data_IF_141144297478
#
_entry.id   IF_141144297478
#
_cell.length_a   1.000
_cell.length_b   1.000
_cell.length_c   1.000
_cell.angle_alpha   90.00
_cell.angle_beta   90.00
_cell.angle_gamma   90.00
#
_symmetry.space_group_name_H-M   'P 1'
#
loop_
_entity.id
_entity.type
_entity.pdbx_description
1 polymer ?
#
# COMPACT_ATOMS: atom_id res chain seq x y z
N UNK A 1 -11.06 7.47 21.62
CA UNK A 1 -9.05 8.32 21.34
C UNK A 1 -8.68 6.20 20.83
N UNK A 2 -7.84 6.71 19.95
CA UNK A 2 -7.03 5.77 19.29
C UNK A 2 -6.30 4.51 20.52
N UNK A 3 -6.48 3.39 20.06
CA UNK A 3 -5.76 2.30 20.96
C UNK A 3 -4.57 2.21 20.89
N UNK A 4 -3.62 2.13 21.16
CA UNK A 4 -2.21 1.72 20.97
C UNK A 4 -2.18 0.35 21.91
N UNK A 5 -1.95 -0.99 20.80
CA UNK A 5 -1.96 -2.30 21.41
C UNK A 5 -0.30 -2.97 21.36
N UNK A 6 0.29 -2.94 22.91
CA UNK A 6 1.79 -3.58 22.78
C UNK A 6 2.45 -4.92 23.18
N UNK A 7 0.78 -5.75 23.61
CA UNK A 7 0.83 -7.39 23.41
C UNK A 7 0.65 -7.52 22.50
N UNK A 8 1.06 -9.04 22.21
CA UNK A 8 0.55 -9.94 21.60
C UNK A 8 -0.55 -10.49 21.41
N UNK A 9 -1.45 -10.70 20.51
CA UNK A 9 -3.09 -10.91 20.76
C UNK A 9 -3.69 -11.56 19.51
N UNK A 10 -4.39 -12.72 19.89
CA UNK A 10 -4.72 -13.32 18.79
C UNK A 10 -5.80 -12.45 18.12
N UNK A 11 -6.06 -12.64 16.75
CA UNK A 11 -6.91 -11.48 16.43
C UNK A 11 -8.68 -12.19 16.65
N UNK A 12 -8.67 -13.19 16.58
CA UNK A 12 -10.40 -13.60 16.77
C UNK A 12 -10.16 -14.03 18.47
N UNK A 13 -11.58 -14.18 18.75
CA UNK A 13 -11.79 -14.92 20.01
C UNK A 13 -12.23 -16.47 19.66
N UNK A 14 -12.87 -17.33 20.71
CA UNK A 14 -13.19 -18.30 19.94
C UNK A 14 -14.83 -18.39 19.12
N UNK A 15 -15.26 -17.50 19.04
CA UNK A 15 -16.80 -17.53 18.72
C UNK A 15 -16.42 -16.64 17.38
N UNK A 16 -15.30 -16.27 17.00
CA UNK A 16 -14.84 -15.82 15.67
C UNK A 16 -14.75 -14.63 15.64
N UNK A 17 -15.51 -13.43 16.71
CA UNK A 17 -15.32 -12.24 16.78
C UNK A 17 -13.82 -12.24 16.83
N UNK A 18 -13.34 -10.51 16.36
CA UNK A 18 -12.49 -9.47 16.85
C UNK A 18 -12.08 -9.45 18.23
N UNK A 19 -11.47 -10.16 18.52
CA UNK A 19 -10.89 -9.68 20.01
C UNK A 19 -10.64 -8.71 20.73
N UNK A 20 -9.62 -7.60 19.71
CA UNK A 20 -9.29 -6.52 20.18
C UNK A 20 -9.46 -5.74 18.81
N UNK A 21 -9.62 -4.23 19.17
CA UNK A 21 -9.80 -3.31 17.89
C UNK A 21 -8.34 -2.21 18.54
N UNK A 22 -7.76 -1.66 17.43
CA UNK A 22 -6.73 -0.99 17.95
C UNK A 22 -5.17 -1.02 16.83
N UNK A 23 -4.57 -0.45 17.19
CA UNK A 23 -3.45 -0.06 16.24
C UNK A 23 -1.92 -1.04 16.72
N UNK A 24 -1.05 -0.86 16.32
CA UNK A 24 0.78 -1.09 16.92
C UNK A 24 1.65 -0.87 16.34
N UNK A 25 2.94 -0.80 17.14
CA UNK A 25 4.07 -0.39 15.74
C UNK A 25 4.84 -1.64 15.76
N UNK A 26 4.73 -2.73 15.94
CA UNK A 26 5.40 -4.40 15.78
C UNK A 26 4.04 -4.88 15.10
N UNK A 27 3.90 -6.26 14.66
CA UNK A 27 3.38 -7.09 14.64
C UNK A 27 2.91 -7.68 15.44
N UNK A 28 2.36 -7.35 16.08
CA UNK A 28 1.39 -8.10 17.37
C UNK A 28 0.04 -9.10 17.41
N UNK A 29 -0.36 -8.54 16.17
CA UNK A 29 -2.07 -9.25 15.88
C UNK A 29 -1.33 -11.00 15.07
N UNK A 30 -1.73 -12.11 15.46
CA UNK A 30 -1.37 -13.28 15.40
C UNK A 30 -2.73 -13.35 14.74
N UNK A 31 -2.76 -13.36 13.27
CA UNK A 31 -4.16 -14.21 12.58
C UNK A 31 -3.71 -15.60 11.85
N UNK A 32 -4.70 -15.71 12.42
CA UNK A 32 -5.39 -17.28 11.75
C UNK A 32 -6.72 -17.34 10.91
N UNK A 33 -6.31 -17.31 9.45
CA UNK A 33 -8.01 -17.80 8.69
C UNK A 33 -9.05 -18.66 9.33
N UNK A 34 -8.76 -19.59 9.92
CA UNK A 34 -9.28 -20.57 10.51
C UNK A 34 -10.17 -20.41 11.46
N UNK A 35 -9.84 -19.69 12.57
CA UNK A 35 -10.47 -19.19 13.55
C UNK A 35 -11.59 -17.64 12.81
N UNK A 36 -11.36 -17.29 11.60
CA UNK A 36 -12.77 -16.07 11.32
C UNK A 36 -13.81 -17.43 11.22
N UNK A 37 -15.23 -17.04 11.79
CA UNK A 37 -16.23 -17.24 11.86
C UNK A 37 -17.25 -16.52 10.79
N UNK A 38 -16.98 -15.49 10.00
CA UNK A 38 -17.64 -14.77 9.11
C UNK A 38 -18.54 -15.78 7.67
N UNK A 39 -19.38 -15.68 7.75
CA UNK A 39 -20.22 -16.14 6.53
C UNK A 39 -19.36 -15.74 4.83
N UNK A 40 -18.85 -14.51 5.44
CA UNK A 40 -18.68 -14.15 3.97
C UNK A 40 -17.02 -14.49 3.40
N UNK A 41 -16.87 -14.17 2.28
CA UNK A 41 -15.93 -14.43 1.60
C UNK A 41 -14.42 -13.74 2.37
N UNK A 42 -13.55 -14.43 2.44
CA UNK A 42 -12.23 -13.79 2.83
C UNK A 42 -11.19 -13.31 1.99
N UNK A 43 -10.72 -12.03 1.95
CA UNK A 43 -10.43 -11.22 1.08
C UNK A 43 -8.56 -11.33 1.80
N UNK A 44 -7.73 -11.33 0.75
CA UNK A 44 -6.36 -11.89 1.05
C UNK A 44 -5.82 -10.84 0.40
N UNK A 45 -4.93 -9.74 0.34
CA UNK A 45 -4.27 -8.52 -0.39
C UNK A 45 -2.71 -8.31 -0.14
N UNK A 46 -1.77 -8.97 -0.65
CA UNK A 46 -0.63 -7.97 -0.97
C UNK A 46 -0.38 -7.43 -1.65
N UNK A 47 -0.12 -5.99 -1.26
CA UNK A 47 0.66 -5.32 -2.39
C UNK A 47 1.94 -4.54 -2.05
N UNK A 48 3.08 -4.40 -2.96
CA UNK A 48 4.10 -3.95 -2.85
C UNK A 48 3.94 -2.67 -3.84
N UNK A 49 4.56 -1.75 -3.63
CA UNK A 49 5.29 -0.69 -4.39
C UNK A 49 6.31 -0.50 -4.15
N UNK A 50 6.94 0.30 -5.51
CA UNK A 50 8.58 0.23 -5.50
C UNK A 50 8.82 1.51 -6.53
N UNK A 51 9.52 2.36 -6.32
CA UNK A 51 9.63 3.76 -6.44
C UNK A 51 10.85 4.82 -6.20
N UNK A 52 10.93 5.20 -7.61
CA UNK A 52 12.07 6.30 -7.93
C UNK A 52 11.89 7.71 -8.66
N UNK A 53 12.81 8.38 -8.92
CA UNK A 53 12.02 9.17 -9.70
C UNK A 53 11.78 8.81 -11.09
N UNK A 54 12.25 8.15 -11.61
CA UNK A 54 12.24 7.52 -13.27
C UNK A 54 10.96 6.51 -13.34
N UNK A 55 10.91 5.74 -11.99
CA UNK A 55 9.68 4.64 -12.19
C UNK A 55 9.20 4.44 -11.18
N UNK A 56 7.56 3.55 -11.59
CA UNK A 56 6.89 3.53 -9.89
C UNK A 56 6.41 2.04 -10.29
N UNK A 57 6.35 0.74 -9.60
CA UNK A 57 5.65 -0.40 -9.82
C UNK A 57 4.44 -0.29 -8.88
N UNK A 58 3.52 -0.80 -9.17
CA UNK A 58 2.15 -1.04 -8.26
C UNK A 58 1.77 -2.92 -8.61
N UNK A 59 2.14 -3.77 -7.77
CA UNK A 59 1.88 -4.52 -7.71
C UNK A 59 1.22 -5.40 -6.61
N UNK A 60 -0.25 -5.96 -6.81
CA UNK A 60 -1.28 -6.36 -6.19
C UNK A 60 -1.88 -8.00 -6.29
N UNK A 61 -1.51 -8.62 -5.33
CA UNK A 61 -2.06 -10.01 -5.88
C UNK A 61 -2.92 -10.92 -5.52
N UNK A 62 -3.80 -10.06 -4.70
CA UNK A 62 -5.25 -10.58 -4.87
C UNK A 62 -5.84 -10.74 -6.07
N UNK A 63 -5.94 -10.16 -6.97
CA UNK A 63 -5.93 -10.55 -8.70
C UNK A 63 -5.16 -9.82 -8.85
N UNK A 64 -3.97 -10.54 -9.59
CA UNK A 64 -2.87 -9.96 -9.79
C UNK A 64 -3.12 -8.83 -10.69
N UNK A 65 -2.94 -7.42 -10.41
CA UNK A 65 -2.69 -6.51 -11.12
C UNK A 65 -1.35 -6.15 -10.68
N UNK A 66 -1.03 -5.04 -12.31
CA UNK A 66 0.52 -4.90 -12.21
C UNK A 66 0.29 -3.69 -12.78
N UNK A 67 0.68 -2.60 -12.15
CA UNK A 67 0.97 -1.38 -13.09
C UNK A 67 2.47 -0.60 -13.16
N UNK A 68 2.97 -0.43 -14.22
CA UNK A 68 4.05 0.65 -14.04
C UNK A 68 4.40 1.81 -14.77
N UNK A 69 4.58 3.10 -14.10
CA UNK A 69 4.71 4.29 -14.79
C UNK A 69 5.65 4.49 -14.65
N UNK A 70 6.25 4.97 -16.17
CA UNK A 70 7.18 5.76 -16.18
C UNK A 70 7.52 6.99 -16.22
N UNK A 71 7.84 7.61 -15.44
CA UNK A 71 8.06 8.66 -15.05
C UNK A 71 8.97 9.58 -16.18
N UNK A 72 9.66 8.81 -16.14
CA UNK A 72 11.25 9.37 -16.73
C UNK A 72 11.00 9.98 -18.57
N UNK A 73 9.83 9.18 -19.12
CA UNK A 73 9.29 9.75 -20.31
C UNK A 73 8.46 10.54 -20.38
N UNK A 74 8.22 11.32 -19.61
CA UNK A 74 6.58 11.86 -19.50
C UNK A 74 5.27 11.45 -19.04
N UNK A 75 5.39 10.31 -18.60
CA UNK A 75 4.26 9.80 -17.92
C UNK A 75 3.35 8.54 -18.55
N UNK A 76 4.41 7.41 -19.14
CA UNK A 76 3.15 6.31 -19.73
C UNK A 76 2.71 5.32 -18.52
N UNK A 77 1.86 4.84 -18.57
CA UNK A 77 1.24 3.33 -17.60
C UNK A 77 1.23 2.66 -18.79
N UNK A 78 2.04 1.75 -18.19
CA UNK A 78 1.50 -0.07 -18.72
C UNK A 78 0.57 -0.57 -17.41
N UNK A 79 -0.27 -1.32 -18.19
CA UNK A 79 -1.28 -1.43 -16.78
C UNK A 79 -1.72 -3.20 -17.22
N UNK A 80 -2.12 -3.86 -16.42
CA UNK A 80 -2.75 -5.24 -16.80
C UNK A 80 -3.27 -6.23 -15.42
N UNK A 81 -4.60 -7.04 -15.67
CA UNK A 81 -5.22 -7.64 -14.62
C UNK A 81 -4.96 -8.96 -15.21
N UNK A 82 -4.81 -9.84 -14.04
CA UNK A 82 -5.06 -11.37 -14.67
C UNK A 82 -6.23 -11.48 -13.75
N UNK A 83 -6.96 -12.08 -14.44
CA UNK A 83 -8.55 -12.15 -13.80
C UNK A 83 -8.65 -13.37 -12.94
N UNK A 84 -7.78 -14.57 -13.36
CA UNK A 84 -7.89 -15.61 -13.49
C UNK A 84 -6.79 -16.10 -12.45
N UNK A 85 -6.54 -15.45 -11.63
CA UNK A 85 -5.06 -15.51 -10.75
C UNK A 85 -5.40 -16.57 -9.74
N UNK A 86 -5.47 -18.07 -10.05
CA UNK A 86 -5.74 -19.32 -9.41
C UNK A 86 -4.33 -19.46 -8.85
N UNK A 87 -3.90 -19.55 -7.86
CA UNK A 87 -3.04 -19.78 -6.87
C UNK A 87 -3.19 -21.46 -6.96
N UNK A 88 -1.87 -21.68 -7.83
CA UNK A 88 -2.25 -23.15 -7.60
C UNK A 88 -1.39 -24.21 -6.15
N UNK A 89 -2.35 -24.24 -5.24
CA UNK A 89 -1.92 -24.52 -4.08
C UNK A 89 -1.17 -23.73 -3.17
N UNK A 90 -1.09 -22.45 -3.25
CA UNK A 90 0.07 -21.40 -2.32
C UNK A 90 -0.87 -20.35 -1.79
N UNK A 91 -1.75 -20.51 -0.85
CA UNK A 91 -2.12 -19.28 -0.03
C UNK A 91 -1.27 -18.47 0.46
N UNK A 92 -1.81 -17.17 0.50
CA UNK A 92 -0.66 -16.15 0.57
C UNK A 92 -0.71 -15.81 2.17
N UNK A 93 0.93 -16.06 2.83
CA UNK A 93 1.52 -16.49 3.86
C UNK A 93 0.42 -15.69 5.20
N UNK A 94 0.26 -16.25 5.86
CA UNK A 94 -0.91 -15.68 7.49
C UNK A 94 0.13 -14.57 7.78
N UNK A 95 0.99 -14.82 8.06
CA UNK A 95 1.89 -13.79 8.69
C UNK A 95 2.75 -12.45 8.11
N UNK A 96 2.51 -12.71 6.62
CA UNK A 96 3.47 -11.96 5.46
C UNK A 96 5.04 -11.46 6.00
N UNK A 97 5.16 -12.20 6.90
CA UNK A 97 6.93 -12.27 7.36
C UNK A 97 7.57 -13.12 6.36
N UNK A 98 6.80 -14.43 5.90
CA UNK A 98 7.51 -15.24 5.50
C UNK A 98 6.78 -16.03 4.65
N UNK A 99 7.39 -16.56 3.37
CA UNK A 99 6.02 -17.38 2.46
C UNK A 99 6.76 -17.63 1.29
N UNK A 100 6.29 -18.27 0.03
CA UNK A 100 6.57 -17.62 -1.06
C UNK A 100 5.32 -18.10 -2.36
N UNK A 101 5.18 -17.61 -3.31
CA UNK A 101 4.09 -17.14 -4.19
C UNK A 101 4.67 -17.65 -5.31
N UNK A 102 4.22 -19.07 -6.14
CA UNK A 102 5.15 -18.74 -7.35
C UNK A 102 3.73 -19.22 -8.32
N UNK A 103 3.88 -19.00 -9.27
CA UNK A 103 2.76 -18.63 -10.75
C UNK A 103 3.55 -18.94 -11.80
N UNK A 104 2.64 -19.65 -12.60
CA UNK A 104 3.80 -20.26 -13.62
C UNK A 104 2.48 -20.41 -14.50
N UNK A 105 2.18 -19.68 -15.85
CA UNK A 105 1.61 -20.32 -16.75
C UNK A 105 2.09 -19.90 -18.71
N UNK A 106 1.42 -19.91 -19.74
CA UNK A 106 2.55 -19.81 -20.88
C UNK A 106 2.75 -18.25 -21.28
N UNK A 107 2.19 -17.28 -20.66
CA UNK A 107 2.35 -15.88 -20.55
C UNK A 107 3.14 -15.05 -19.72
N UNK A 108 3.00 -15.93 -18.11
CA UNK A 108 3.67 -15.51 -17.22
C UNK A 108 4.20 -16.35 -15.94
N UNK A 109 5.00 -15.85 -15.38
CA UNK A 109 6.20 -16.51 -14.40
C UNK A 109 6.03 -15.07 -13.30
N UNK A 110 5.97 -15.57 -12.27
CA UNK A 110 5.75 -14.70 -11.41
C UNK A 110 6.38 -15.54 -10.03
N UNK A 111 7.31 -15.02 -9.31
CA UNK A 111 7.94 -15.23 -8.09
C UNK A 111 7.68 -13.96 -6.80
N UNK A 112 7.55 -14.13 -5.76
CA UNK A 112 6.95 -13.61 -5.04
C UNK A 112 7.59 -14.10 -3.66
N UNK A 113 9.05 -13.93 -3.06
CA UNK A 113 9.61 -14.84 -1.94
C UNK A 113 9.51 -13.57 -0.74
N UNK A 114 8.74 -14.10 0.46
CA UNK A 114 8.79 -13.36 1.39
C UNK A 114 9.98 -13.27 2.43
N UNK A 115 10.47 -13.50 3.33
CA UNK A 115 11.91 -13.24 4.63
C UNK A 115 11.54 -12.33 5.34
N UNK A 116 11.96 -12.94 7.02
CA UNK A 116 12.58 -11.88 7.66
C UNK A 116 13.31 -10.34 7.31
N UNK A 117 14.14 -10.98 6.65
CA UNK A 117 15.51 -9.94 6.38
C UNK A 117 14.99 -9.03 5.06
N UNK A 118 13.91 -9.33 4.64
CA UNK A 118 13.79 -8.90 2.81
C UNK A 118 12.77 -9.30 1.83
N UNK A 119 12.33 -9.25 0.49
CA UNK A 119 11.55 -9.99 -0.25
C UNK A 119 12.32 -9.86 -2.12
N UNK A 120 11.75 -11.04 -2.08
CA UNK A 120 12.41 -11.21 -3.87
C UNK A 120 11.34 -11.28 -4.23
N UNK A 121 10.94 -10.31 -5.63
CA UNK A 121 10.03 -10.19 -6.47
C UNK A 121 10.56 -10.48 -7.77
N UNK A 122 10.38 -11.55 -8.49
CA UNK A 122 10.68 -11.71 -10.05
C UNK A 122 9.49 -12.08 -10.61
N UNK A 123 9.35 -11.53 -11.91
CA UNK A 123 8.32 -11.28 -13.09
C UNK A 123 9.05 -11.72 -14.43
N UNK A 124 8.41 -12.34 -15.33
CA UNK A 124 8.72 -12.49 -16.92
C UNK A 124 6.95 -12.56 -17.44
N UNK A 125 6.15 -11.53 -17.75
CA UNK A 125 5.02 -11.62 -18.37
C UNK A 125 5.41 -11.00 -19.74
N UNK A 126 4.93 -12.35 -20.76
CA UNK A 126 5.11 -11.93 -22.38
C UNK A 126 3.41 -11.39 -22.45
N UNK A 127 3.26 -9.98 -23.09
CA UNK A 127 2.11 -9.43 -23.96
C UNK A 127 1.30 -8.51 -22.54
N UNK A 128 2.48 -8.31 -21.47
CA UNK A 128 1.47 -7.26 -20.63
C UNK A 128 1.04 -6.59 -21.34
N UNK A 129 -0.56 -6.36 -20.82
CA UNK A 129 -1.30 -5.24 -21.48
C UNK A 129 -1.11 -5.41 -22.76
N UNK A 130 -1.01 -6.43 -23.49
CA UNK A 130 -1.29 -6.93 -24.54
C UNK A 130 -0.51 -6.98 -25.73
N UNK A 131 0.70 -5.73 -25.46
CA UNK A 131 1.76 -5.35 -26.58
C UNK A 131 2.81 -4.91 -26.10
N UNK A 132 3.29 -5.54 -24.74
CA UNK A 132 4.77 -5.49 -24.36
C UNK A 132 4.93 -6.62 -23.43
N UNK A 133 6.10 -6.83 -23.61
CA UNK A 133 6.72 -7.74 -21.73
C UNK A 133 7.68 -7.04 -21.19
N UNK A 134 7.42 -7.53 -20.27
CA UNK A 134 7.21 -7.32 -18.52
C UNK A 134 8.12 -7.83 -17.87
N UNK A 135 9.46 -7.69 -17.62
CA UNK A 135 10.56 -8.32 -16.95
C UNK A 135 10.34 -7.40 -15.55
N UNK A 136 10.46 -7.89 -14.58
CA UNK A 136 11.40 -7.18 -13.06
C UNK A 136 12.11 -8.45 -12.39
N UNK A 137 13.04 -8.12 -12.03
CA UNK A 137 14.10 -8.64 -10.97
C UNK A 137 14.48 -7.89 -9.71
N UNK A 138 13.69 -7.90 -8.47
CA UNK A 138 13.82 -6.95 -7.59
C UNK A 138 14.27 -7.50 -6.16
N UNK A 139 14.64 -7.07 -5.16
CA UNK A 139 15.62 -7.36 -4.35
C UNK A 139 15.40 -6.20 -3.26
N UNK A 140 14.44 -6.13 -2.64
CA UNK A 140 13.80 -5.70 -1.52
C UNK A 140 14.56 -6.04 -0.20
N UNK A 141 15.23 -4.89 0.18
CA UNK A 141 16.44 -5.21 1.45
C UNK A 141 14.97 -4.23 2.50
N UNK A 142 14.87 -5.00 3.81
CA UNK A 142 14.53 -4.38 4.80
C UNK A 142 15.61 -3.52 5.43
N UNK A 143 15.12 -2.25 6.15
CA UNK A 143 15.57 -1.36 6.86
C UNK A 143 15.22 -1.47 8.45
N UNK A 144 16.14 -1.09 9.14
CA UNK A 144 15.35 -0.56 10.74
C UNK A 144 13.85 0.07 10.55
N UNK A 145 13.19 0.15 11.79
CA UNK A 145 12.11 0.97 12.20
C UNK A 145 10.45 0.23 12.36
N UNK A 146 9.66 1.17 12.77
CA UNK A 146 8.67 0.13 12.92
C UNK A 146 7.48 0.23 11.80
N UNK A 147 6.33 -0.33 12.04
CA UNK A 147 5.16 -0.51 11.28
C UNK A 147 3.84 -0.29 11.74
N UNK A 148 3.44 0.10 10.73
CA UNK A 148 1.62 0.25 11.10
C UNK A 148 0.87 -1.39 10.95
N UNK A 149 0.47 -1.68 12.08
CA UNK A 149 -0.46 -2.48 12.00
C UNK A 149 -1.84 -2.02 12.98
N UNK A 150 -2.92 -2.71 12.09
CA UNK A 150 -4.24 -2.07 12.74
C UNK A 150 -5.18 -3.19 12.56
N UNK A 151 -6.13 -3.20 13.46
CA UNK A 151 -7.40 -4.44 13.22
C UNK A 151 -8.47 -3.56 13.77
N UNK A 152 -9.12 -3.71 13.10
CA UNK A 152 -10.48 -3.00 12.76
C UNK A 152 -11.71 -3.74 12.35
N UNK A 153 -12.67 -3.93 13.52
CA UNK A 153 -14.30 -4.52 13.12
C UNK A 153 -14.61 -3.87 12.24
N UNK A 154 -15.97 -3.76 11.26
CA UNK A 154 -16.29 -3.27 10.34
C UNK A 154 -17.78 -3.18 11.52
N UNK A 155 -18.00 -1.63 11.64
CA UNK A 155 -19.73 -1.42 11.96
C UNK A 155 -19.40 -1.79 13.42
N UNK A 156 -20.96 -2.27 13.74
CA UNK A 156 -21.51 -2.95 15.04
C UNK A 156 -21.08 -4.65 14.81
N UNK A 157 -20.95 -5.12 13.79
CA UNK A 157 -20.38 -6.26 13.83
C UNK A 157 -18.91 -7.20 13.60
N UNK A 158 -18.75 -7.49 14.95
CA UNK A 158 -17.34 -7.65 15.25
C UNK A 158 -16.62 -8.86 14.12
N UNK A 159 -18.06 -9.63 13.47
CA UNK A 159 -17.07 -10.65 12.76
C UNK A 159 -16.76 -10.37 11.34
N UNK A 160 -17.00 -9.14 11.06
CA UNK A 160 -16.43 -8.60 9.67
C UNK A 160 -15.56 -8.03 10.55
N UNK A 161 -13.69 -8.01 9.67
CA UNK A 161 -13.56 -7.06 9.90
C UNK A 161 -11.96 -6.47 8.65
N UNK A 162 -10.87 -6.14 9.39
CA UNK A 162 -10.04 -5.27 8.35
C UNK A 162 -8.50 -5.49 9.11
N UNK A 163 -8.17 -6.13 9.15
CA UNK A 163 -6.82 -6.33 9.14
C UNK A 163 -5.37 -6.25 8.38
N UNK A 164 -5.10 -4.76 9.00
CA UNK A 164 -3.44 -4.32 8.11
C UNK A 164 -2.16 -4.38 8.36
N UNK A 165 -1.30 -4.43 7.84
CA UNK A 165 0.16 -4.57 7.99
C UNK A 165 0.61 -3.33 6.99
N UNK A 166 0.93 -2.08 7.32
CA UNK A 166 1.97 -1.00 6.42
C UNK A 166 3.43 -1.75 6.81
N UNK A 167 4.68 -1.61 5.95
CA UNK A 167 5.45 -1.61 6.61
C UNK A 167 6.22 -0.94 5.59
N UNK A 168 6.30 -0.05 5.51
CA UNK A 168 6.96 1.01 4.69
C UNK A 168 9.17 1.40 4.51
N UNK A 169 9.40 0.20 5.19
CA UNK A 169 11.16 0.10 5.47
C UNK A 169 11.90 -0.79 4.71
N UNK A 170 11.85 -0.78 3.28
CA UNK A 170 12.31 -1.51 2.39
C UNK A 170 12.93 -0.52 1.66
N UNK A 171 14.39 -0.83 1.24
CA UNK A 171 15.38 -0.11 -0.32
C UNK A 171 15.07 -0.63 -1.39
N UNK A 172 15.40 -1.15 -2.25
CA UNK A 172 14.79 -1.93 -3.49
C UNK A 172 15.83 -1.59 -4.62
N UNK A 173 16.38 -2.55 -5.24
CA UNK A 173 18.11 -2.52 -6.44
C UNK A 173 17.34 -3.81 -6.81
N UNK A 174 17.83 -3.62 -8.22
CA UNK A 174 17.58 -4.67 -9.16
C UNK A 174 17.13 -3.54 -10.76
N UNK A 175 16.68 -4.40 -11.62
CA UNK A 175 15.91 -3.85 -12.74
C UNK A 175 14.06 -3.95 -13.01
N UNK A 176 13.77 -2.83 -13.91
CA UNK A 176 12.46 -3.38 -14.22
C UNK A 176 12.17 -2.65 -16.17
N UNK A 177 11.99 -4.08 -16.64
CA UNK A 177 11.73 -3.89 -18.43
C UNK A 177 10.72 -3.70 -18.84
N UNK A 178 10.23 -2.50 -19.23
CA UNK A 178 8.88 -2.48 -20.14
C UNK A 178 9.07 -1.70 -21.40
N UNK A 179 7.93 -1.99 -22.06
CA UNK A 179 8.28 -0.98 -23.27
C UNK A 179 9.47 -0.59 -24.19
N UNK A 180 10.24 -1.85 -23.76
CA UNK A 180 11.65 -1.59 -24.67
C UNK A 180 12.61 -0.61 -23.91
N UNK A 181 12.01 -0.26 -22.30
CA UNK A 181 13.17 0.96 -21.53
C UNK A 181 12.97 -0.55 -20.20
N UNK A 182 14.66 -0.23 -20.07
CA UNK A 182 15.14 -0.45 -18.76
C UNK A 182 15.29 0.55 -17.63
N UNK A 183 15.08 -0.04 -16.26
CA UNK A 183 14.80 0.90 -15.36
C UNK A 183 15.90 0.53 -14.54
N UNK A 184 16.74 0.62 -14.04
CA UNK A 184 18.15 0.31 -12.40
C UNK A 184 17.31 0.84 -11.36
N UNK A 185 17.18 0.13 -10.63
CA UNK A 185 16.64 0.46 -9.23
C UNK A 185 17.80 0.14 -7.86
N UNK A 186 18.06 1.10 -7.43
CA UNK A 186 19.19 1.78 -6.11
C UNK A 186 19.03 1.99 -4.98
N UNK A 187 19.61 1.34 -4.21
CA UNK A 187 18.88 0.96 -2.67
C UNK A 187 18.82 2.01 -2.00
N UNK A 188 20.30 3.36 -2.22
CA UNK A 188 19.94 4.26 -2.10
C UNK A 188 19.12 5.73 -2.46
N UNK A 189 18.24 5.16 -3.85
CA UNK A 189 17.39 6.41 -4.68
C UNK A 189 16.07 5.33 -4.48
N UNK A 190 15.77 4.08 -4.24
CA UNK A 190 14.67 3.60 -4.69
C UNK A 190 13.93 3.16 -3.88
N UNK A 191 12.94 3.38 -2.93
CA UNK A 191 11.73 3.42 -1.97
C UNK A 191 11.20 2.13 -1.97
N UNK A 192 10.60 1.44 -1.20
CA UNK A 192 9.49 0.73 -1.11
C UNK A 192 8.90 0.28 0.15
N UNK A 193 7.42 0.26 -0.16
CA UNK A 193 6.59 -0.65 0.68
C UNK A 193 5.82 -2.11 0.56
N UNK A 194 5.33 -2.61 1.45
CA UNK A 194 5.01 -3.70 1.76
C UNK A 194 3.50 -3.66 2.33
N UNK A 195 2.29 -3.71 1.86
CA UNK A 195 1.23 -4.21 2.31
C UNK A 195 0.30 -4.51 2.78
N UNK A 196 0.64 -5.69 3.49
CA UNK A 196 -0.25 -6.93 3.78
C UNK A 196 -1.70 -6.40 5.16
N UNK A 197 -2.58 -7.13 3.93
CA UNK A 197 -3.88 -6.68 4.16
C UNK A 197 -5.32 -8.05 3.82
N UNK A 198 -5.91 -8.81 5.38
CA UNK A 198 -6.68 -9.15 5.14
C UNK A 198 -8.13 -8.94 5.72
N UNK A 199 -9.23 -9.42 5.33
CA UNK A 199 -10.33 -8.46 5.55
C UNK A 199 -11.41 -9.23 5.19
N UNK A 200 -12.68 -9.67 5.90
CA UNK A 200 -13.80 -10.12 5.10
C UNK A 200 -14.84 -8.53 5.67
N UNK A 201 -15.70 -8.53 4.69
CA UNK A 201 -16.99 -7.15 5.34
C UNK A 201 -18.11 -7.66 4.52
N UNK A 202 -19.16 -6.75 5.27
CA UNK A 202 -20.48 -7.06 5.19
C UNK A 202 -21.13 -6.59 4.05
N UNK A 203 -20.66 -5.81 3.28
CA UNK A 203 -20.89 -4.83 1.72
C UNK A 203 -20.20 -4.71 1.29
N UNK A 204 -20.19 -3.57 0.03
CA UNK A 204 -19.40 -2.95 -1.18
C UNK A 204 -19.25 -1.71 -0.27
N UNK A 205 -18.02 -1.85 -0.38
CA UNK A 205 -17.37 -0.58 0.36
C UNK A 205 -16.33 0.04 -0.63
N UNK A 206 -15.77 1.59 -0.40
CA UNK A 206 -14.80 2.46 -1.66
C UNK A 206 -14.22 3.12 -0.53
N UNK A 207 -12.87 2.32 -0.97
CA UNK A 207 -11.20 2.83 -0.12
C UNK A 207 -11.06 3.64 -0.79
N UNK A 208 -10.13 4.93 -0.14
CA UNK A 208 -8.98 5.37 -1.01
C UNK A 208 -7.88 5.67 -0.08
N UNK A 209 -6.69 5.59 -0.50
CA UNK A 209 -5.81 5.72 0.20
C UNK A 209 -4.33 6.67 -0.41
N UNK A 210 -3.46 7.48 0.28
CA UNK A 210 -3.01 8.27 -0.27
C UNK A 210 -1.18 7.84 0.28
N UNK A 211 -0.76 7.71 -0.41
CA UNK A 211 0.86 6.96 0.46
C UNK A 211 2.02 7.31 -0.72
N UNK A 212 3.27 7.93 0.31
CA UNK A 212 4.11 8.32 -0.38
C UNK A 212 5.68 7.58 0.82
N UNK A 213 6.47 6.80 -0.08
CA UNK A 213 7.84 6.91 0.38
C UNK A 213 8.52 7.54 -0.34
N UNK A 214 9.36 8.39 -0.05
CA UNK A 214 10.53 9.12 -0.27
C UNK A 214 11.69 9.83 0.64
N UNK A 215 12.55 10.71 0.40
CA UNK A 215 13.60 10.68 1.05
C UNK A 215 13.24 12.71 1.25
N UNK A 216 13.11 13.37 2.54
CA UNK A 216 13.28 14.67 2.96
C UNK A 216 14.14 14.66 3.64
N UNK A 217 15.22 15.64 3.12
CA UNK A 217 16.32 16.29 4.17
C UNK A 217 17.24 14.94 4.49
N UNK A 218 17.40 13.98 2.97
CA UNK A 218 18.48 13.01 3.33
C UNK A 218 17.39 11.81 4.49
N UNK A 219 16.18 12.22 4.77
CA UNK A 219 15.39 11.29 5.55
C UNK A 219 14.83 10.23 5.08
N UNK A 220 14.84 9.08 5.50
CA UNK A 220 13.37 8.32 4.82
C UNK A 220 12.20 8.90 5.33
N UNK A 221 11.38 9.13 4.63
CA UNK A 221 10.31 9.38 5.10
C UNK A 221 9.13 8.86 4.39
N UNK A 222 8.10 7.97 4.90
CA UNK A 222 6.88 7.79 4.61
C UNK A 222 5.48 8.38 5.20
N UNK A 223 4.22 7.89 4.30
CA UNK A 223 2.97 8.77 4.71
C UNK A 223 1.96 7.55 4.47
N UNK A 224 1.06 7.34 5.11
CA UNK A 224 0.08 6.22 4.92
C UNK A 224 -1.36 7.19 5.48
N UNK A 225 -2.02 7.82 4.66
CA UNK A 225 -3.23 8.61 4.66
C UNK A 225 -4.84 7.86 4.00
N UNK A 226 -5.40 7.17 4.97
CA UNK A 226 -6.62 6.59 4.35
C UNK A 226 -7.89 6.95 4.92
N UNK A 227 -8.83 6.92 3.89
CA UNK A 227 -9.97 7.13 4.59
C UNK A 227 -11.18 5.90 4.11
N UNK A 228 -12.04 5.92 5.34
CA UNK A 228 -13.69 4.99 4.84
C UNK A 228 -13.21 3.31 4.81
N UNK A 229 -12.28 3.11 6.21
CA UNK A 229 -11.73 1.53 6.43
C UNK A 229 -12.32 1.50 8.12
N UNK A 230 -13.25 0.47 8.08
CA UNK A 230 -13.64 -0.01 9.69
C UNK A 230 -14.47 0.47 10.64
N UNK A 231 -14.66 0.74 11.28
CA UNK A 231 -14.59 1.13 12.85
C UNK A 231 -13.67 2.16 13.42
N UNK A 232 -13.10 3.10 12.85
CA UNK A 232 -12.24 4.16 13.13
C UNK A 232 -11.81 4.71 14.65
N UNK A 233 -12.72 4.55 15.57
CA UNK A 233 -12.87 5.00 16.91
C UNK A 233 -11.72 4.35 17.49
N UNK A 234 -11.11 3.34 17.13
CA UNK A 234 -10.47 2.49 17.93
C UNK A 234 -8.86 3.01 17.15
N UNK A 235 -9.25 2.75 16.02
CA UNK A 235 -7.56 2.66 15.22
C UNK A 235 -7.94 3.45 13.60
N UNK A 236 -7.13 3.72 13.10
CA UNK A 236 -6.94 4.32 11.54
C UNK A 236 -5.78 3.81 11.06
N UNK A 237 -5.18 4.26 9.52
CA UNK A 237 -4.27 3.75 8.96
C UNK A 237 -3.09 5.22 8.91
N UNK A 238 -4.07 6.71 9.65
CA UNK A 238 -3.45 7.87 9.19
C UNK A 238 -2.10 7.66 10.02
N UNK A 239 -1.17 7.71 9.30
CA UNK A 239 0.44 8.21 10.13
C UNK A 239 1.17 8.36 9.42
N UNK A 240 2.55 8.60 9.68
CA UNK A 240 3.71 9.07 8.55
C UNK A 240 4.99 8.41 9.23
N UNK A 241 5.85 7.99 8.30
CA UNK A 241 7.23 7.58 9.12
C UNK A 241 8.38 8.15 8.93
N UNK A 242 9.33 8.59 9.92
CA UNK A 242 10.64 9.48 9.78
C UNK A 242 11.26 8.93 10.48
N UNK A 243 12.80 8.52 10.09
CA UNK A 243 13.98 8.19 10.67
C UNK A 243 13.63 6.54 11.10
N UNK A 244 12.46 5.93 10.86
CA UNK A 244 11.83 4.92 10.76
C UNK A 244 10.88 4.48 12.05
N UNK A 245 10.69 5.44 12.56
CA UNK A 245 9.48 5.93 14.35
C UNK A 245 7.96 6.19 13.21
N UNK A 246 7.41 5.72 13.73
CA UNK A 246 5.58 6.26 13.20
C UNK A 246 5.35 6.81 14.02
N UNK A 247 4.60 8.13 13.50
CA UNK A 247 3.85 8.78 13.82
C UNK A 247 2.53 8.79 13.91
N UNK A 248 1.29 8.78 14.33
CA UNK A 248 -0.12 8.20 14.59
C UNK A 248 -0.49 9.52 14.38
N UNK A 249 -1.50 9.75 12.94
CA UNK A 249 -2.61 10.70 12.96
C UNK A 249 -3.58 10.47 13.72
N UNK A 250 -4.60 11.37 13.55
CA UNK A 250 -5.75 12.02 13.59
C UNK A 250 -6.45 11.12 12.39
N UNK A 251 -7.92 11.54 12.32
CA UNK A 251 -8.84 10.87 11.15
C UNK A 251 -8.56 12.08 10.39
N UNK A 252 -8.69 12.12 8.90
CA UNK A 252 -8.37 13.19 8.13
C UNK A 252 -9.75 12.82 7.18
N UNK A 253 -9.61 14.61 6.57
CA UNK A 253 -10.81 15.09 5.92
C UNK A 253 -10.16 14.68 4.82
N UNK A 254 -10.55 13.91 3.57
CA UNK A 254 -9.99 13.87 2.31
C UNK A 254 -11.39 14.79 1.12
N UNK A 255 -10.91 15.73 0.14
CA UNK A 255 -11.64 17.12 -0.52
C UNK A 255 -10.70 16.38 -1.90
N UNK A 256 -11.86 16.26 -3.01
CA UNK A 256 -10.95 16.20 -4.17
C UNK A 256 -12.06 17.00 -4.90
N UNK A 257 -11.53 17.79 -5.75
CA UNK A 257 -12.27 19.29 -7.04
C UNK A 257 -12.78 18.19 -8.00
N UNK A 258 -13.97 18.10 -8.12
CA UNK A 258 -15.19 17.93 -8.68
C UNK A 258 -15.25 16.35 -8.89
N UNK A 259 -14.30 15.20 -8.11
CA UNK A 259 -14.43 14.39 -8.26
C UNK A 259 -13.28 13.69 -9.72
N UNK A 260 -12.79 14.67 -10.29
CA UNK A 260 -11.92 14.16 -11.35
C UNK A 260 -10.57 14.15 -11.26
N UNK A 261 -10.13 13.19 -11.65
CA UNK A 261 -8.74 12.62 -10.85
C UNK A 261 -7.85 13.54 -11.20
N UNK A 262 -7.45 13.96 -12.72
CA UNK A 262 -6.80 15.06 -12.94
C UNK A 262 -6.45 16.37 -11.96
N UNK A 263 -7.68 16.72 -10.90
CA UNK A 263 -7.65 18.02 -9.70
C UNK A 263 -6.77 17.61 -8.62
N UNK A 264 -6.33 18.27 -8.34
CA UNK A 264 -6.11 18.21 -6.82
C UNK A 264 -6.97 17.86 -5.96
N UNK A 265 -5.93 16.67 -4.97
CA UNK A 265 -6.56 16.29 -3.78
C UNK A 265 -6.40 16.88 -2.52
N UNK A 266 -6.91 17.23 -1.48
CA UNK A 266 -7.23 18.06 -0.47
C UNK A 266 -6.60 16.91 1.21
N UNK A 267 -5.73 16.51 1.83
CA UNK A 267 -5.85 15.85 3.04
C UNK A 267 -5.85 16.89 3.71
N UNK A 268 -6.77 17.13 5.02
CA UNK A 268 -6.75 17.82 6.18
C UNK A 268 -7.23 17.12 7.75
N UNK A 269 -6.62 17.21 8.57
CA UNK A 269 -6.87 16.85 9.61
C UNK A 269 -6.96 18.04 10.69
N UNK A 270 -8.25 18.13 11.38
CA UNK A 270 -8.11 18.75 12.76
C UNK A 270 -6.58 19.40 13.41
N UNK A 271 -6.63 20.69 13.45
CA UNK A 271 -5.69 21.39 14.59
C UNK A 271 -4.51 21.73 13.64
N UNK A 272 -4.62 22.04 12.44
CA UNK A 272 -2.97 21.57 11.22
C UNK A 272 -2.74 20.34 11.19
N UNK A 273 -2.54 19.90 11.85
CA UNK A 273 -1.65 18.64 12.23
C UNK A 273 -1.28 17.98 11.00
N UNK A 274 -1.95 17.86 9.69
CA UNK A 274 -1.88 17.42 8.09
C UNK A 274 -2.55 18.74 7.18
N UNK A 275 -1.99 19.11 6.33
CA UNK A 275 -2.11 20.35 5.50
C UNK A 275 -1.69 19.73 4.01
N UNK A 276 -2.17 18.67 3.66
CA UNK A 276 -1.50 18.35 1.97
C UNK A 276 -2.40 18.21 0.84
N UNK A 277 -1.32 18.78 -0.04
CA UNK A 277 -1.94 19.09 -1.25
C UNK A 277 -1.03 17.52 -2.23
N UNK A 278 -2.06 16.23 -2.58
CA UNK A 278 -1.96 15.59 -3.79
C UNK A 278 -2.35 16.28 -4.94
N UNK A 279 -1.50 16.65 -5.96
CA UNK A 279 -1.13 16.98 -7.21
C UNK A 279 -1.34 15.93 -8.70
N UNK A 280 -1.78 15.47 -8.77
CA UNK A 280 -1.99 14.27 -10.04
C UNK A 280 -1.09 14.41 -11.03
N UNK A 281 0.10 13.71 -11.36
CA UNK A 281 0.33 13.98 -13.06
C UNK A 281 -0.63 13.46 -14.15
N UNK A 282 -0.39 14.77 -14.77
CA UNK A 282 -1.07 14.64 -15.94
C UNK A 282 0.05 14.49 -17.74
N UNK A 283 -0.92 14.03 -18.21
CA UNK A 283 -0.35 13.67 -19.81
C UNK A 283 -2.05 13.90 -20.38
N UNK A 284 -1.33 14.56 -21.90
CA UNK A 284 -2.33 15.76 -22.43
C UNK A 284 -4.10 15.93 -22.05
N UNK A 285 -4.00 16.39 -20.29
CA UNK A 285 -5.04 17.19 -19.54
C UNK A 285 -5.85 15.75 -19.05
N UNK A 286 -5.14 14.25 -19.05
CA UNK A 286 -5.99 13.23 -18.02
C UNK A 286 -4.85 13.17 -17.09
N UNK A 287 -5.18 12.47 -15.73
CA UNK A 287 -4.66 12.31 -14.80
C UNK A 287 -3.59 10.86 -15.45
N UNK A 288 -2.35 10.62 -15.11
CA UNK A 288 -1.55 9.82 -15.04
C UNK A 288 -2.08 8.63 -14.12
N UNK A 289 -2.92 7.50 -14.58
CA UNK A 289 -3.90 6.48 -13.73
C UNK A 289 -3.63 5.10 -14.32
N UNK A 290 -3.58 4.08 -13.62
CA UNK A 290 -3.95 2.70 -14.04
C UNK A 290 -4.98 2.56 -13.36
N UNK A 291 -6.20 1.79 -14.60
CA UNK A 291 -7.66 1.37 -14.60
C UNK A 291 -7.54 -0.06 -14.00
N UNK A 292 -7.21 -0.43 -13.08
CA UNK A 292 -6.99 -2.09 -12.96
C UNK A 292 -8.37 -2.66 -12.15
N UNK A 293 -9.74 -3.08 -12.88
CA UNK A 293 -10.38 -3.96 -12.11
C UNK A 293 -11.03 -3.36 -11.16
N UNK A 294 -11.93 -2.74 -10.60
CA UNK A 294 -12.32 -1.99 -9.02
C UNK A 294 -11.24 -1.06 -8.40
N UNK A 295 -10.10 -1.12 -9.31
CA UNK A 295 -8.82 -0.02 -8.36
C UNK A 295 -7.94 0.29 -9.69
N UNK A 296 -7.94 1.80 -9.01
CA UNK A 296 -7.30 2.70 -9.47
C UNK A 296 -6.23 3.19 -8.99
N UNK A 297 -5.09 3.33 -9.45
CA UNK A 297 -3.93 3.67 -9.00
C UNK A 297 -3.36 5.13 -9.89
N UNK A 298 -3.42 6.40 -9.19
CA UNK A 298 -3.51 7.58 -9.88
C UNK A 298 -1.70 7.78 -9.16
N UNK A 299 -1.17 8.77 -9.64
CA UNK A 299 0.27 8.58 -9.45
C UNK A 299 0.37 10.25 -9.62
N UNK A 300 1.37 11.09 -8.56
CA UNK A 300 1.21 12.19 -8.46
C UNK A 300 2.41 12.67 -7.83
N UNK A 301 2.60 13.99 -7.16
CA UNK A 301 3.23 14.66 -5.85
C UNK A 301 2.09 15.41 -4.73
N UNK A 302 3.21 15.58 -3.82
CA UNK A 302 2.44 15.90 -2.45
C UNK A 302 3.40 16.96 -2.03
N UNK A 303 2.81 18.39 -1.67
CA UNK A 303 3.10 19.41 -1.05
C UNK A 303 2.40 19.89 0.06
N UNK A 304 2.91 20.74 0.97
CA UNK A 304 2.25 20.90 2.10
C UNK A 304 3.15 20.34 3.45
N UNK A 305 2.55 20.58 4.67
CA UNK A 305 3.46 20.36 5.79
C UNK A 305 2.33 19.20 6.62
N UNK A 306 3.16 18.26 7.31
CA UNK A 306 2.93 17.73 8.67
C UNK A 306 3.45 18.23 9.84
N UNK A 307 2.67 18.72 11.01
CA UNK A 307 2.54 19.42 12.11
C UNK A 307 2.67 18.24 13.26
N UNK A 308 3.47 17.94 14.47
CA UNK A 308 3.73 17.01 15.42
C UNK A 308 3.35 18.00 16.45
N UNK A 309 3.09 18.00 17.60
CA UNK A 309 2.90 18.89 18.66
C UNK A 309 4.12 18.56 19.31
N UNK A 310 4.93 18.10 19.44
CA UNK A 310 6.11 17.85 19.53
C UNK A 310 7.61 17.89 18.62
N UNK A 311 7.10 18.67 17.55
CA UNK A 311 8.16 19.16 16.63
C UNK A 311 8.05 20.53 16.79
N UNK A 312 9.55 21.15 16.61
CA UNK A 312 9.50 22.63 16.62
C UNK A 312 9.51 23.65 15.22
N UNK A 313 9.62 22.87 14.59
CA UNK A 313 9.20 22.98 12.63
C UNK A 313 8.15 22.08 11.96
N UNK A 314 7.70 22.44 11.41
CA UNK A 314 6.59 21.47 10.69
C UNK A 314 7.84 20.68 9.79
N UNK A 315 7.49 19.46 9.09
CA UNK A 315 8.15 18.41 8.20
C UNK A 315 6.93 19.05 6.63
N UNK A 316 8.14 19.37 6.11
CA UNK A 316 7.52 20.25 4.87
C UNK A 316 7.78 19.02 3.51
N UNK A 317 6.18 19.09 2.94
CA UNK A 317 6.37 18.10 1.37
C UNK A 317 6.49 18.83 0.63
N UNK A 318 7.43 19.02 0.08
CA UNK A 318 7.68 19.85 -1.92
C UNK A 318 7.96 19.09 -2.33
N UNK A 319 7.18 18.75 -3.88
CA UNK A 319 7.19 17.78 -4.73
C UNK A 319 7.60 16.41 -4.44
N UNK A 320 7.30 15.89 -3.17
CA UNK A 320 7.29 14.35 -3.13
C UNK A 320 6.45 13.78 -3.60
N UNK A 321 7.03 12.50 -4.41
CA UNK A 321 6.71 10.92 -5.03
C UNK A 321 5.78 10.35 -4.25
N UNK A 322 4.14 10.45 -4.71
CA UNK A 322 3.23 9.91 -4.08
C UNK A 322 2.40 9.12 -5.18
N UNK A 323 1.28 8.67 -4.76
CA UNK A 323 -0.33 8.04 -5.38
C UNK A 323 -1.05 8.39 -4.53
N UNK A 324 -2.33 8.11 -5.23
CA UNK A 324 -3.09 7.47 -4.42
C UNK A 324 -4.44 6.12 -5.28
N UNK A 325 -4.71 5.00 -4.20
CA UNK A 325 -4.94 3.92 -4.89
C UNK A 325 -6.65 4.13 -4.20
N UNK A 326 -7.81 3.84 -5.10
CA UNK A 326 -8.82 3.83 -5.39
C UNK A 326 -9.18 2.38 -5.14
N UNK A 327 -10.13 1.49 -4.62
CA UNK A 327 -10.17 0.43 -4.39
C UNK A 327 -12.25 0.62 -4.20
N UNK A 328 -12.74 -0.35 -4.82
CA UNK A 328 -14.17 -0.65 -4.47
C UNK A 328 -14.12 -2.14 -4.16
N UNK A 329 -14.07 -2.55 -3.19
CA UNK A 329 -14.34 -4.12 -2.53
C UNK A 329 -15.63 -4.68 -2.81
#
# INVERSE_FOLDING_TARGET
MQHEITEKHNVFEENGEVMCAGWARTPVFEYNSEQSKTSGKHSERDCYFISNTEVSLYLSVENLKIAVADLKRGGVIYDCVVKKFVFSKNELPESGSSGELLYTDKRLQLQLTNTPNGRFLKCDFIDFGGIKNLYFNINLKKTAGESLNEIAPFERDRKYFYLKRFVPKFVAGGIIRVGGMEYSLNETTTNAYFDWTRFSKPRKHNYQRLSSDCFIDGKRFSLCLASRVGDNRYGNENCFFTDGHLVKLSQINVKSTGGKLDRPWYFKAGYSAVDIIFKPFTVKGEAMAAYMDKTTVIFGRLYGELKRVDMDKPLVLDNSQAHIVLTEF
#
